data_IF_931775327791
#
_entry.id   IF_931775327791
#
_cell.length_a   1.000
_cell.length_b   1.000
_cell.length_c   1.000
_cell.angle_alpha   90.00
_cell.angle_beta   90.00
_cell.angle_gamma   90.00
#
_symmetry.space_group_name_H-M   'P 1'
#
loop_
_entity.id
_entity.type
_entity.pdbx_description
1 polymer ?
2 non-polymer ?
3 non-polymer ?
4 non-polymer ?
5 non-polymer ?
6 water ?
#
# COMPACT_ATOMS: atom_id res chain seq x y z
N UNK A 2 10.10 23.39 17.23
CA UNK A 2 11.45 23.84 17.71
C UNK A 2 12.56 22.87 17.26
N UNK A 3 12.21 21.63 16.87
CA UNK A 3 13.23 20.64 16.51
C UNK A 3 13.78 20.95 15.12
N UNK A 4 15.12 20.95 14.96
CA UNK A 4 15.62 21.32 13.63
C UNK A 4 15.21 20.28 12.59
N UNK A 5 15.17 20.64 11.30
CA UNK A 5 14.96 19.59 10.32
C UNK A 5 16.22 18.71 10.22
N UNK A 6 17.40 19.25 10.51
CA UNK A 6 18.56 18.37 10.57
C UNK A 6 18.31 17.23 11.55
N UNK A 7 17.75 17.55 12.72
CA UNK A 7 17.49 16.56 13.75
C UNK A 7 16.35 15.62 13.31
N UNK A 8 15.31 16.11 12.64
CA UNK A 8 14.30 15.16 12.17
C UNK A 8 14.90 14.17 11.18
N UNK A 9 15.75 14.70 10.25
CA UNK A 9 16.36 13.86 9.21
C UNK A 9 17.24 12.79 9.87
N UNK A 10 18.01 13.21 10.85
CA UNK A 10 18.91 12.29 11.54
C UNK A 10 18.11 11.22 12.30
N UNK A 11 17.02 11.61 12.97
CA UNK A 11 16.26 10.62 13.73
C UNK A 11 15.61 9.63 12.79
N UNK A 12 14.98 10.10 11.69
CA UNK A 12 14.26 9.15 10.87
C UNK A 12 15.25 8.23 10.16
N UNK A 13 16.38 8.80 9.68
CA UNK A 13 17.45 7.96 9.14
C UNK A 13 17.85 6.85 10.12
N UNK A 14 17.93 7.20 11.40
CA UNK A 14 18.41 6.19 12.34
C UNK A 14 17.38 5.07 12.58
N UNK A 15 16.09 5.29 12.28
CA UNK A 15 15.14 4.18 12.45
C UNK A 15 15.37 3.13 11.38
N UNK A 16 15.70 3.55 10.15
CA UNK A 16 16.09 2.61 9.11
C UNK A 16 17.43 1.92 9.39
N UNK A 17 18.42 2.69 9.85
CA UNK A 17 19.75 2.22 10.24
C UNK A 17 19.60 1.13 11.31
N UNK A 18 18.82 1.42 12.38
CA UNK A 18 18.62 0.47 13.47
C UNK A 18 17.86 -0.78 13.00
N UNK A 19 17.00 -0.70 11.98
CA UNK A 19 16.35 -1.92 11.53
C UNK A 19 17.26 -2.67 10.56
N UNK A 20 18.51 -2.20 10.39
CA UNK A 20 19.44 -2.72 9.40
C UNK A 20 18.75 -2.87 8.06
N UNK A 21 18.06 -1.84 7.58
CA UNK A 21 17.57 -1.93 6.21
C UNK A 21 18.02 -0.70 5.47
N UNK A 22 17.54 -0.55 4.23
CA UNK A 22 17.78 0.63 3.47
C UNK A 22 16.39 1.03 3.01
N UNK A 23 16.02 2.27 3.20
CA UNK A 23 14.63 2.62 2.89
C UNK A 23 14.41 4.10 2.86
N UNK A 24 13.24 4.49 2.40
CA UNK A 24 12.85 5.90 2.33
C UNK A 24 11.40 5.96 2.85
N UNK A 25 11.03 7.08 3.48
CA UNK A 25 9.62 7.39 3.73
C UNK A 25 9.33 8.76 3.12
N UNK A 26 8.35 8.80 2.23
CA UNK A 26 7.91 10.03 1.60
C UNK A 26 6.65 10.49 2.35
N UNK A 27 6.62 11.77 2.74
CA UNK A 27 5.49 12.41 3.41
C UNK A 27 5.01 13.51 2.46
N UNK A 28 3.70 13.63 2.31
CA UNK A 28 3.18 14.69 1.47
C UNK A 28 2.29 15.63 2.31
N UNK A 29 2.65 16.93 2.38
CA UNK A 29 1.81 17.91 3.07
C UNK A 29 1.31 18.92 2.05
N UNK A 30 -0.01 18.90 1.81
CA UNK A 30 -0.55 19.64 0.69
C UNK A 30 0.08 19.16 -0.62
N UNK A 31 0.76 20.08 -1.32
CA UNK A 31 1.40 19.68 -2.57
C UNK A 31 2.88 19.35 -2.37
N UNK A 32 3.45 19.57 -1.16
CA UNK A 32 4.88 19.40 -0.96
C UNK A 32 5.27 17.96 -0.54
N UNK A 33 6.18 17.32 -1.28
CA UNK A 33 6.71 15.98 -0.97
C UNK A 33 7.98 16.10 -0.15
N UNK A 34 8.10 15.36 0.95
CA UNK A 34 9.35 15.35 1.69
C UNK A 34 9.84 13.92 1.81
N UNK A 35 11.14 13.73 1.66
CA UNK A 35 11.72 12.40 1.57
C UNK A 35 12.64 12.24 2.77
N UNK A 36 12.46 11.18 3.53
CA UNK A 36 13.33 10.90 4.65
C UNK A 36 13.83 9.46 4.61
N UNK A 37 14.76 9.14 5.52
CA UNK A 37 15.22 7.76 5.58
C UNK A 37 16.74 7.66 5.37
N UNK A 38 17.26 6.46 5.11
CA UNK A 38 18.70 6.27 4.96
C UNK A 38 19.05 5.89 3.53
N UNK A 39 18.09 6.01 2.57
CA UNK A 39 18.39 5.72 1.17
C UNK A 39 17.55 6.57 0.24
N UNK A 40 17.85 7.86 0.18
CA UNK A 40 16.86 8.78 -0.35
C UNK A 40 16.62 8.52 -1.83
N UNK A 41 17.66 7.98 -2.52
CA UNK A 41 17.61 7.80 -3.95
C UNK A 41 16.58 6.73 -4.35
N UNK A 42 16.08 5.99 -3.38
CA UNK A 42 15.00 5.03 -3.67
C UNK A 42 13.76 5.77 -4.15
N UNK A 43 13.65 7.08 -3.91
CA UNK A 43 12.35 7.77 -4.00
C UNK A 43 11.81 7.75 -5.43
N UNK A 44 12.69 7.76 -6.44
CA UNK A 44 12.19 7.76 -7.82
C UNK A 44 12.61 6.49 -8.57
N UNK A 45 12.87 5.39 -7.86
CA UNK A 45 13.15 4.12 -8.51
C UNK A 45 11.90 3.24 -8.52
N UNK A 46 11.79 2.35 -9.49
CA UNK A 46 10.59 1.55 -9.67
C UNK A 46 10.76 0.21 -8.95
N UNK A 47 9.72 -0.24 -8.22
CA UNK A 47 9.66 -1.52 -7.54
C UNK A 47 8.27 -2.13 -7.79
N UNK A 48 8.18 -3.44 -7.61
CA UNK A 48 6.88 -4.07 -7.73
C UNK A 48 6.00 -3.55 -6.61
N UNK A 49 4.70 -3.31 -6.86
CA UNK A 49 3.82 -2.84 -5.80
C UNK A 49 3.46 -3.90 -4.80
N UNK A 50 3.55 -5.19 -5.18
CA UNK A 50 3.17 -6.28 -4.28
C UNK A 50 1.75 -6.05 -3.74
N UNK A 51 1.53 -6.28 -2.44
CA UNK A 51 0.19 -6.22 -1.88
C UNK A 51 -0.38 -4.81 -1.87
N UNK A 52 0.42 -3.76 -2.15
CA UNK A 52 -0.20 -2.43 -2.22
C UNK A 52 -1.18 -2.37 -3.38
N UNK A 53 -0.98 -3.23 -4.41
CA UNK A 53 -1.86 -3.19 -5.56
C UNK A 53 -3.30 -3.61 -5.16
N UNK A 54 -3.46 -4.29 -4.00
CA UNK A 54 -4.79 -4.67 -3.54
C UNK A 54 -5.74 -3.47 -3.46
N UNK A 55 -5.24 -2.28 -3.11
CA UNK A 55 -6.13 -1.14 -3.00
C UNK A 55 -6.74 -0.83 -4.35
N UNK A 56 -5.95 -0.88 -5.42
CA UNK A 56 -6.47 -0.59 -6.75
C UNK A 56 -7.32 -1.77 -7.28
N UNK A 57 -6.84 -3.00 -7.05
CA UNK A 57 -7.59 -4.22 -7.37
C UNK A 57 -9.02 -4.10 -6.79
N UNK A 58 -9.15 -3.71 -5.50
CA UNK A 58 -10.46 -3.49 -4.89
C UNK A 58 -11.29 -2.42 -5.57
N UNK A 59 -10.72 -1.23 -5.87
CA UNK A 59 -11.44 -0.16 -6.57
C UNK A 59 -11.96 -0.67 -7.91
N UNK A 60 -11.13 -1.37 -8.67
CA UNK A 60 -11.52 -1.82 -9.99
C UNK A 60 -12.65 -2.85 -9.87
N UNK A 61 -12.54 -3.76 -8.89
CA UNK A 61 -13.50 -4.86 -8.79
C UNK A 61 -14.86 -4.32 -8.31
N UNK A 62 -14.81 -3.38 -7.36
CA UNK A 62 -16.06 -2.78 -6.91
C UNK A 62 -16.68 -1.90 -8.00
N UNK A 63 -15.89 -1.07 -8.69
CA UNK A 63 -16.43 -0.16 -9.70
C UNK A 63 -17.13 -0.94 -10.81
N UNK A 64 -16.58 -2.08 -11.19
CA UNK A 64 -17.07 -2.89 -12.27
C UNK A 64 -18.02 -4.00 -11.78
N UNK A 65 -18.50 -3.94 -10.51
CA UNK A 65 -19.51 -4.89 -10.04
C UNK A 65 -18.99 -6.33 -10.06
N UNK A 66 -17.73 -6.54 -9.75
CA UNK A 66 -17.24 -7.91 -9.71
C UNK A 66 -17.37 -8.48 -8.31
N UNK A 67 -17.68 -7.62 -7.34
CA UNK A 67 -17.80 -8.07 -5.96
C UNK A 67 -18.59 -6.97 -5.26
N UNK A 68 -19.10 -7.25 -4.08
CA UNK A 68 -19.68 -6.20 -3.25
C UNK A 68 -18.90 -6.23 -1.95
N UNK A 69 -19.13 -5.26 -1.05
CA UNK A 69 -18.30 -5.20 0.13
C UNK A 69 -18.78 -6.22 1.18
N UNK A 70 -19.96 -6.80 0.99
CA UNK A 70 -20.40 -7.77 1.98
C UNK A 70 -20.22 -9.21 1.50
N UNK A 71 -19.86 -9.37 0.22
CA UNK A 71 -19.75 -10.71 -0.33
C UNK A 71 -18.67 -11.54 0.41
N UNK A 72 -18.93 -12.82 0.67
CA UNK A 72 -17.96 -13.65 1.36
C UNK A 72 -17.22 -14.49 0.33
N UNK A 73 -15.88 -14.36 0.20
CA UNK A 73 -15.10 -15.21 -0.69
C UNK A 73 -14.75 -16.47 0.10
N UNK A 74 -15.27 -17.63 -0.28
CA UNK A 74 -15.06 -18.83 0.53
C UNK A 74 -13.65 -19.37 0.34
N UNK A 75 -13.02 -19.85 1.40
CA UNK A 75 -11.82 -20.64 1.20
C UNK A 75 -12.21 -21.93 0.45
N UNK A 76 -11.43 -22.29 -0.59
CA UNK A 76 -11.73 -23.47 -1.40
C UNK A 76 -11.20 -24.73 -0.71
N UNK A 77 -10.57 -24.60 0.46
CA UNK A 77 -10.15 -25.79 1.19
C UNK A 77 -8.75 -26.27 0.83
N UNK A 78 -8.05 -25.62 -0.12
CA UNK A 78 -6.67 -25.96 -0.41
C UNK A 78 -5.73 -25.30 0.60
N UNK A 79 -4.56 -25.94 0.81
CA UNK A 79 -3.58 -25.45 1.76
C UNK A 79 -3.11 -24.09 1.23
N UNK A 80 -2.91 -23.13 2.14
CA UNK A 80 -2.60 -21.79 1.68
C UNK A 80 -1.32 -21.39 2.41
N UNK A 81 -0.53 -20.51 1.79
CA UNK A 81 0.84 -20.26 2.23
C UNK A 81 0.87 -20.02 3.73
N UNK A 82 -0.16 -19.35 4.27
CA UNK A 82 -0.29 -19.03 5.68
C UNK A 82 -1.67 -19.47 6.18
N UNK A 83 -1.72 -20.12 7.35
CA UNK A 83 -2.98 -20.61 7.93
C UNK A 83 -4.04 -19.56 8.18
N UNK A 84 -3.62 -18.33 8.45
CA UNK A 84 -4.61 -17.29 8.68
C UNK A 84 -5.43 -17.03 7.39
N UNK A 85 -4.94 -17.47 6.22
CA UNK A 85 -5.71 -17.31 4.99
C UNK A 85 -6.68 -18.47 4.75
N UNK A 86 -6.68 -19.49 5.60
CA UNK A 86 -7.56 -20.63 5.33
C UNK A 86 -8.93 -20.42 5.98
N UNK A 87 -9.67 -19.42 5.50
CA UNK A 87 -10.99 -19.12 6.04
C UNK A 87 -11.70 -18.23 5.03
N UNK A 88 -13.00 -18.04 5.24
CA UNK A 88 -13.89 -17.27 4.38
C UNK A 88 -13.79 -15.79 4.76
N UNK A 89 -13.79 -14.85 3.79
CA UNK A 89 -13.39 -13.48 4.06
C UNK A 89 -14.17 -12.55 3.13
N UNK A 90 -14.51 -11.34 3.62
CA UNK A 90 -14.96 -10.26 2.73
C UNK A 90 -13.70 -9.59 2.14
N UNK A 91 -13.84 -8.72 1.14
CA UNK A 91 -12.72 -7.97 0.57
C UNK A 91 -12.01 -7.21 1.67
N UNK A 92 -12.80 -6.70 2.64
CA UNK A 92 -12.25 -5.86 3.69
C UNK A 92 -11.42 -6.68 4.67
N UNK A 93 -11.86 -7.91 4.95
CA UNK A 93 -11.04 -8.76 5.82
C UNK A 93 -9.79 -9.21 5.07
N UNK A 94 -9.94 -9.53 3.78
CA UNK A 94 -8.83 -9.94 2.95
C UNK A 94 -7.84 -8.78 2.81
N UNK A 95 -8.31 -7.54 2.76
CA UNK A 95 -7.38 -6.40 2.75
C UNK A 95 -6.50 -6.39 4.00
N UNK A 96 -7.12 -6.50 5.17
CA UNK A 96 -6.37 -6.44 6.43
C UNK A 96 -5.40 -7.61 6.58
N UNK A 97 -5.77 -8.83 6.13
CA UNK A 97 -4.86 -9.96 6.24
C UNK A 97 -3.94 -10.03 5.03
N UNK A 98 -4.13 -9.15 4.05
CA UNK A 98 -3.34 -9.23 2.83
C UNK A 98 -3.44 -10.61 2.16
N UNK A 99 -4.67 -11.12 2.04
CA UNK A 99 -4.97 -12.47 1.55
C UNK A 99 -4.98 -12.50 0.03
N UNK A 100 -3.84 -12.92 -0.54
CA UNK A 100 -3.62 -12.95 -1.97
C UNK A 100 -4.68 -13.80 -2.70
N UNK A 101 -5.13 -14.95 -2.14
CA UNK A 101 -6.07 -15.80 -2.89
C UNK A 101 -7.38 -15.07 -3.17
N UNK A 102 -7.75 -14.19 -2.26
CA UNK A 102 -9.02 -13.50 -2.50
C UNK A 102 -8.81 -12.50 -3.62
N UNK A 103 -7.67 -11.81 -3.58
CA UNK A 103 -7.48 -10.73 -4.53
C UNK A 103 -7.12 -11.32 -5.89
N UNK A 104 -6.53 -12.50 -5.87
CA UNK A 104 -6.36 -13.22 -7.12
C UNK A 104 -7.69 -13.62 -7.75
N UNK A 105 -8.64 -14.10 -6.92
CA UNK A 105 -9.99 -14.40 -7.41
C UNK A 105 -10.61 -13.12 -7.99
N UNK A 106 -10.51 -11.99 -7.27
CA UNK A 106 -11.07 -10.76 -7.79
C UNK A 106 -10.42 -10.36 -9.14
N UNK A 107 -9.10 -10.52 -9.27
CA UNK A 107 -8.45 -10.16 -10.54
C UNK A 107 -8.98 -11.06 -11.68
N UNK A 108 -9.17 -12.34 -11.40
CA UNK A 108 -9.70 -13.21 -12.45
C UNK A 108 -11.12 -12.82 -12.84
N UNK A 109 -11.89 -12.26 -11.91
CA UNK A 109 -13.26 -11.94 -12.26
C UNK A 109 -13.20 -10.69 -13.15
N UNK A 110 -12.29 -9.78 -12.79
CA UNK A 110 -12.08 -8.60 -13.63
C UNK A 110 -11.64 -9.01 -15.03
N UNK A 111 -10.68 -9.95 -15.13
CA UNK A 111 -10.16 -10.38 -16.42
C UNK A 111 -9.05 -9.44 -16.98
N UNK A 112 -8.10 -10.01 -17.74
CA UNK A 112 -6.89 -9.33 -18.24
C UNK A 112 -7.21 -8.03 -18.98
N UNK A 113 -8.18 -8.10 -19.89
CA UNK A 113 -8.52 -6.97 -20.73
C UNK A 113 -8.98 -5.77 -19.92
N UNK A 114 -9.96 -6.00 -19.04
CA UNK A 114 -10.51 -4.90 -18.26
C UNK A 114 -9.49 -4.42 -17.22
N UNK A 115 -8.70 -5.34 -16.65
CA UNK A 115 -7.69 -4.92 -15.71
C UNK A 115 -6.68 -3.96 -16.42
N UNK A 116 -6.19 -4.33 -17.62
CA UNK A 116 -5.27 -3.49 -18.39
C UNK A 116 -5.88 -2.12 -18.69
N UNK A 117 -7.12 -2.07 -19.19
CA UNK A 117 -7.74 -0.80 -19.48
C UNK A 117 -7.84 0.04 -18.20
N UNK A 118 -8.05 -0.59 -17.03
CA UNK A 118 -8.34 0.22 -15.86
C UNK A 118 -7.04 0.68 -15.23
N UNK A 119 -6.03 -0.19 -15.26
CA UNK A 119 -4.74 0.22 -14.72
C UNK A 119 -4.15 1.39 -15.54
N UNK A 120 -4.31 1.34 -16.89
CA UNK A 120 -3.99 2.46 -17.79
C UNK A 120 -4.79 3.71 -17.45
N UNK A 121 -6.12 3.59 -17.34
CA UNK A 121 -7.00 4.71 -17.10
C UNK A 121 -6.61 5.43 -15.81
N UNK A 122 -6.11 4.70 -14.82
CA UNK A 122 -5.76 5.27 -13.54
C UNK A 122 -4.31 5.77 -13.59
N UNK A 123 -3.55 5.30 -14.58
CA UNK A 123 -2.18 5.75 -14.63
C UNK A 123 -1.50 5.35 -13.32
N UNK A 124 -1.44 4.04 -13.06
CA UNK A 124 -0.76 3.57 -11.86
C UNK A 124 0.61 3.04 -12.24
N UNK A 125 1.66 3.62 -11.64
CA UNK A 125 3.02 3.18 -11.90
C UNK A 125 3.35 3.22 -13.38
N UNK A 126 4.04 2.18 -13.87
CA UNK A 126 4.40 2.09 -15.28
C UNK A 126 3.21 1.59 -16.12
N UNK A 127 2.06 1.30 -15.50
CA UNK A 127 0.81 0.95 -16.19
C UNK A 127 0.88 -0.39 -16.96
N UNK A 128 1.94 -1.18 -16.80
CA UNK A 128 2.03 -2.36 -17.64
C UNK A 128 1.71 -3.61 -16.83
N UNK A 129 0.67 -4.40 -17.22
CA UNK A 129 0.33 -5.57 -16.40
C UNK A 129 0.68 -6.88 -17.11
N UNK A 130 1.12 -6.83 -18.37
CA UNK A 130 1.58 -8.06 -18.99
C UNK A 130 0.39 -8.94 -19.43
N UNK A 131 0.53 -10.27 -19.33
CA UNK A 131 -0.47 -11.18 -19.88
C UNK A 131 -1.01 -12.18 -18.86
N UNK A 132 -0.53 -12.17 -17.61
CA UNK A 132 -1.07 -13.02 -16.56
C UNK A 132 -1.87 -12.19 -15.52
N UNK A 133 -3.21 -12.18 -15.61
CA UNK A 133 -4.04 -11.29 -14.80
C UNK A 133 -3.91 -11.53 -13.29
N UNK A 134 -3.31 -12.66 -12.87
CA UNK A 134 -3.43 -12.98 -11.45
C UNK A 134 -2.08 -12.95 -10.72
N UNK A 135 -1.03 -12.38 -11.34
CA UNK A 135 0.23 -12.30 -10.61
C UNK A 135 1.15 -11.12 -11.02
N UNK A 136 0.63 -10.20 -11.82
CA UNK A 136 1.44 -9.12 -12.41
C UNK A 136 1.94 -8.11 -11.38
N UNK A 137 1.46 -8.15 -10.12
CA UNK A 137 1.79 -7.17 -9.08
C UNK A 137 2.89 -7.73 -8.19
N UNK A 138 3.27 -8.99 -8.44
CA UNK A 138 4.24 -9.67 -7.60
C UNK A 138 5.64 -9.73 -8.20
N UNK A 139 5.78 -9.96 -9.51
CA UNK A 139 7.14 -10.15 -10.00
C UNK A 139 7.33 -9.45 -11.34
N UNK A 140 6.49 -8.48 -11.63
CA UNK A 140 6.60 -7.73 -12.88
C UNK A 140 5.48 -8.18 -13.79
N UNK A 141 5.21 -7.46 -14.89
CA UNK A 141 5.98 -6.25 -15.19
C UNK A 141 5.51 -4.94 -14.54
N UNK A 142 4.42 -4.96 -13.74
CA UNK A 142 3.97 -3.72 -13.12
C UNK A 142 4.99 -3.25 -12.07
N UNK A 143 5.38 -1.97 -12.17
CA UNK A 143 6.25 -1.33 -11.20
C UNK A 143 5.78 0.10 -10.95
N UNK A 144 6.24 0.63 -9.81
CA UNK A 144 5.78 1.94 -9.33
C UNK A 144 6.89 2.50 -8.41
N UNK A 145 7.05 3.83 -8.42
CA UNK A 145 8.03 4.45 -7.53
C UNK A 145 7.36 4.83 -6.21
N UNK A 146 8.13 4.98 -5.11
CA UNK A 146 7.59 5.53 -3.87
C UNK A 146 6.91 6.89 -4.04
N UNK A 147 7.41 7.75 -4.94
CA UNK A 147 6.73 9.00 -5.24
C UNK A 147 5.34 8.74 -5.86
N UNK A 148 5.27 7.87 -6.86
CA UNK A 148 3.99 7.49 -7.43
C UNK A 148 3.07 6.87 -6.36
N UNK A 149 3.59 6.08 -5.41
CA UNK A 149 2.72 5.48 -4.41
C UNK A 149 2.14 6.55 -3.50
N UNK A 150 2.95 7.51 -3.10
CA UNK A 150 2.41 8.46 -2.15
C UNK A 150 1.42 9.37 -2.89
N UNK A 151 1.62 9.61 -4.18
CA UNK A 151 0.68 10.40 -4.97
C UNK A 151 -0.64 9.64 -5.22
N UNK A 152 -0.56 8.31 -5.32
CA UNK A 152 -1.78 7.50 -5.40
C UNK A 152 -2.54 7.58 -4.07
N UNK A 153 -1.83 7.43 -2.93
CA UNK A 153 -2.46 7.52 -1.62
C UNK A 153 -3.12 8.88 -1.44
N UNK A 154 -2.47 9.93 -1.93
CA UNK A 154 -2.98 11.28 -1.78
C UNK A 154 -4.25 11.39 -2.60
N UNK A 155 -4.24 10.77 -3.77
CA UNK A 155 -5.41 10.80 -4.63
C UNK A 155 -6.58 10.08 -3.96
N UNK A 156 -6.33 8.87 -3.41
CA UNK A 156 -7.40 8.11 -2.78
C UNK A 156 -7.90 8.85 -1.54
N UNK A 157 -6.95 9.36 -0.72
CA UNK A 157 -7.35 10.03 0.50
C UNK A 157 -8.32 11.18 0.23
N UNK A 158 -8.14 11.87 -0.91
CA UNK A 158 -8.96 13.04 -1.27
C UNK A 158 -10.04 12.71 -2.29
N UNK A 159 -10.31 11.43 -2.56
CA UNK A 159 -11.34 11.08 -3.52
C UNK A 159 -11.07 11.63 -4.91
N UNK A 160 -9.82 11.74 -5.31
CA UNK A 160 -9.58 12.24 -6.66
C UNK A 160 -9.32 11.14 -7.67
N UNK A 161 -9.27 9.86 -7.32
CA UNK A 161 -9.15 8.88 -8.41
C UNK A 161 -10.39 8.90 -9.30
N UNK A 162 -10.32 8.42 -10.58
CA UNK A 162 -11.49 8.38 -11.47
C UNK A 162 -12.36 7.13 -11.26
N UNK A 163 -12.98 7.07 -10.07
CA UNK A 163 -13.92 6.03 -9.71
C UNK A 163 -15.00 6.79 -8.98
N UNK A 164 -16.19 6.19 -8.84
CA UNK A 164 -17.23 6.85 -8.06
C UNK A 164 -16.71 7.14 -6.66
N UNK A 165 -17.30 8.18 -6.05
CA UNK A 165 -17.00 8.55 -4.69
C UNK A 165 -17.31 7.37 -3.77
N UNK A 166 -18.41 6.65 -4.02
CA UNK A 166 -18.85 5.62 -3.08
C UNK A 166 -17.84 4.47 -3.10
N UNK A 167 -17.35 4.13 -4.31
CA UNK A 167 -16.32 3.12 -4.47
C UNK A 167 -15.07 3.49 -3.65
N UNK A 168 -14.62 4.75 -3.74
CA UNK A 168 -13.43 5.16 -3.03
C UNK A 168 -13.65 5.09 -1.54
N UNK A 169 -14.87 5.52 -1.09
CA UNK A 169 -15.17 5.44 0.34
C UNK A 169 -15.22 3.99 0.84
N UNK A 170 -15.75 3.07 0.03
CA UNK A 170 -15.85 1.67 0.44
C UNK A 170 -14.42 1.14 0.60
N UNK A 171 -13.51 1.43 -0.35
CA UNK A 171 -12.14 0.92 -0.22
C UNK A 171 -11.41 1.59 0.95
N UNK A 172 -11.64 2.88 1.18
CA UNK A 172 -10.96 3.51 2.31
C UNK A 172 -11.39 2.94 3.66
N UNK A 173 -12.69 2.58 3.89
CA UNK A 173 -13.08 1.93 5.14
C UNK A 173 -12.28 0.63 5.36
N UNK A 174 -11.87 -0.08 4.30
CA UNK A 174 -11.10 -1.32 4.41
C UNK A 174 -9.66 -1.09 4.92
N UNK A 175 -9.17 0.17 4.89
CA UNK A 175 -7.73 0.41 5.07
C UNK A 175 -7.39 0.96 6.44
N UNK A 176 -8.38 1.12 7.34
CA UNK A 176 -8.10 1.67 8.66
C UNK A 176 -7.29 0.70 9.49
N UNK A 177 -6.08 1.09 9.91
CA UNK A 177 -5.26 0.11 10.60
C UNK A 177 -4.94 0.55 12.02
N UNK A 178 -5.28 1.78 12.42
CA UNK A 178 -4.88 2.23 13.75
C UNK A 178 -5.46 3.60 14.09
N UNK A 179 -5.79 3.80 15.37
CA UNK A 179 -6.10 5.10 15.96
C UNK A 179 -5.07 5.43 17.03
N UNK A 180 -4.63 6.69 17.02
CA UNK A 180 -3.55 7.14 17.89
C UNK A 180 -3.90 8.59 18.22
N UNK A 181 -4.18 8.86 19.50
CA UNK A 181 -4.49 10.18 20.06
C UNK A 181 -5.34 11.01 19.08
N UNK A 182 -6.57 10.54 18.76
CA UNK A 182 -7.52 11.24 17.90
C UNK A 182 -7.20 11.24 16.39
N UNK A 183 -6.07 10.62 16.00
CA UNK A 183 -5.61 10.50 14.62
C UNK A 183 -5.97 9.12 14.08
N UNK A 184 -6.35 9.02 12.81
CA UNK A 184 -6.56 7.70 12.21
C UNK A 184 -5.55 7.43 11.09
N UNK A 185 -4.91 6.27 11.16
CA UNK A 185 -4.02 5.85 10.08
C UNK A 185 -4.70 4.82 9.19
N UNK A 186 -4.74 5.15 7.90
CA UNK A 186 -5.17 4.28 6.82
C UNK A 186 -3.94 3.87 6.01
N UNK A 187 -3.72 2.58 5.79
CA UNK A 187 -2.54 2.23 5.01
C UNK A 187 -2.67 0.77 4.55
N UNK A 188 -1.92 0.42 3.49
CA UNK A 188 -1.80 -0.95 3.06
C UNK A 188 -0.32 -1.31 3.02
N UNK A 189 0.01 -2.46 3.60
CA UNK A 189 1.37 -2.95 3.57
C UNK A 189 1.62 -3.80 2.33
N UNK A 190 2.91 -3.98 2.04
CA UNK A 190 3.37 -4.72 0.88
C UNK A 190 4.68 -5.41 1.23
N UNK A 191 4.85 -6.64 0.73
CA UNK A 191 6.10 -7.37 0.87
C UNK A 191 6.30 -8.23 -0.37
N UNK A 192 7.15 -7.79 -1.29
CA UNK A 192 7.39 -8.50 -2.53
C UNK A 192 8.50 -9.54 -2.31
N UNK A 193 8.09 -10.78 -2.03
CA UNK A 193 9.00 -11.88 -1.70
C UNK A 193 9.58 -12.55 -2.95
N UNK A 194 8.98 -12.33 -4.13
CA UNK A 194 9.51 -12.87 -5.37
C UNK A 194 10.86 -12.28 -5.76
N UNK A 195 10.85 -10.98 -6.11
CA UNK A 195 11.98 -10.21 -6.61
C UNK A 195 13.19 -10.29 -5.69
N UNK A 196 14.41 -10.13 -6.23
CA UNK A 196 15.60 -9.89 -5.41
C UNK A 196 16.20 -8.57 -5.84
N UNK A 197 16.53 -7.66 -4.89
CA UNK A 197 16.17 -7.85 -3.47
C UNK A 197 14.66 -7.73 -3.23
N UNK A 198 14.22 -8.16 -2.06
CA UNK A 198 12.81 -8.08 -1.68
C UNK A 198 12.41 -6.67 -1.28
N UNK A 199 11.16 -6.29 -1.56
CA UNK A 199 10.74 -4.91 -1.33
C UNK A 199 9.64 -4.90 -0.28
N UNK A 200 9.70 -3.93 0.63
CA UNK A 200 8.65 -3.75 1.61
C UNK A 200 7.98 -2.39 1.40
N UNK A 201 6.64 -2.34 1.59
CA UNK A 201 5.89 -1.10 1.49
C UNK A 201 4.98 -0.92 2.69
N UNK A 202 4.73 0.35 3.06
CA UNK A 202 3.54 0.70 3.80
C UNK A 202 3.05 2.05 3.27
N UNK A 203 1.90 2.06 2.59
CA UNK A 203 1.41 3.26 1.92
C UNK A 203 0.01 3.60 2.43
N UNK A 204 -0.21 4.89 2.73
CA UNK A 204 -1.47 5.29 3.32
C UNK A 204 -1.53 6.78 3.60
N UNK A 205 -2.33 7.15 4.61
CA UNK A 205 -2.34 8.52 5.04
C UNK A 205 -2.78 8.56 6.49
N UNK A 206 -2.40 9.65 7.15
CA UNK A 206 -2.92 9.96 8.47
C UNK A 206 -4.07 10.94 8.26
N UNK A 207 -5.24 10.62 8.84
CA UNK A 207 -6.28 11.63 8.99
C UNK A 207 -6.25 12.22 10.41
N UNK A 208 -5.93 13.51 10.51
CA UNK A 208 -5.80 14.14 11.81
C UNK A 208 -7.20 14.53 12.29
N UNK A 209 -7.37 14.71 13.62
CA UNK A 209 -8.59 15.21 14.25
C UNK A 209 -9.27 16.30 13.42
N UNK A 210 -8.56 17.41 13.16
CA UNK A 210 -9.06 18.58 12.43
C UNK A 210 -9.40 18.31 10.98
N UNK A 211 -9.22 17.08 10.49
CA UNK A 211 -9.68 16.75 9.15
C UNK A 211 -8.60 16.71 8.07
N UNK A 212 -7.40 17.28 8.34
CA UNK A 212 -6.28 17.25 7.38
C UNK A 212 -5.78 15.79 7.17
N UNK A 213 -5.47 15.48 5.92
CA UNK A 213 -4.95 14.17 5.55
C UNK A 213 -3.51 14.30 5.03
N UNK A 214 -2.61 13.53 5.64
CA UNK A 214 -1.21 13.56 5.27
C UNK A 214 -0.82 12.19 4.74
N UNK A 215 -0.68 12.07 3.40
CA UNK A 215 -0.22 10.81 2.78
C UNK A 215 1.27 10.51 3.03
N UNK A 216 1.58 9.23 3.01
CA UNK A 216 2.94 8.74 3.22
C UNK A 216 3.12 7.46 2.43
N UNK A 217 4.37 7.19 2.08
CA UNK A 217 4.73 5.90 1.53
C UNK A 217 6.10 5.52 2.07
N UNK A 218 6.13 4.46 2.85
CA UNK A 218 7.40 3.85 3.20
C UNK A 218 7.77 2.79 2.18
N UNK A 219 9.07 2.75 1.81
CA UNK A 219 9.59 1.75 0.89
C UNK A 219 10.98 1.35 1.42
N UNK A 220 11.16 0.06 1.72
CA UNK A 220 12.40 -0.45 2.25
C UNK A 220 12.77 -1.80 1.62
N UNK A 221 14.01 -2.23 1.83
CA UNK A 221 14.44 -3.56 1.44
C UNK A 221 14.15 -4.53 2.59
N UNK A 222 13.41 -5.64 2.35
CA UNK A 222 13.23 -6.66 3.37
C UNK A 222 14.33 -7.73 3.23
N UNK A 223 14.95 -8.13 4.34
CA UNK A 223 16.03 -9.11 4.37
C UNK A 223 15.49 -10.35 5.09
N UNK A 224 16.06 -11.54 4.80
CA UNK A 224 15.66 -12.82 5.38
C UNK A 224 15.54 -12.71 6.91
N UNK A 225 14.36 -13.10 7.43
CA UNK A 225 14.09 -13.07 8.86
C UNK A 225 14.02 -11.68 9.49
N UNK A 226 13.47 -10.68 8.78
CA UNK A 226 12.94 -9.46 9.39
C UNK A 226 11.47 -9.73 9.70
N UNK A 227 10.95 -9.19 10.81
CA UNK A 227 9.50 -9.13 11.03
C UNK A 227 8.86 -8.13 10.05
N UNK A 228 7.66 -8.47 9.56
CA UNK A 228 6.86 -7.57 8.74
C UNK A 228 6.55 -6.26 9.46
N UNK A 229 6.38 -6.35 10.80
CA UNK A 229 5.97 -5.26 11.67
C UNK A 229 7.04 -4.14 11.79
N UNK A 230 8.27 -4.39 11.32
CA UNK A 230 9.24 -3.32 11.15
C UNK A 230 8.69 -2.20 10.25
N UNK A 231 7.83 -2.54 9.28
CA UNK A 231 7.27 -1.51 8.41
C UNK A 231 6.42 -0.55 9.23
N UNK A 232 5.65 -1.12 10.17
CA UNK A 232 4.75 -0.37 11.03
C UNK A 232 5.57 0.44 12.03
N UNK A 233 6.56 -0.18 12.64
CA UNK A 233 7.32 0.48 13.69
C UNK A 233 8.05 1.69 13.10
N UNK A 234 8.69 1.53 11.91
CA UNK A 234 9.46 2.64 11.34
C UNK A 234 8.50 3.75 10.97
N UNK A 235 7.32 3.37 10.47
CA UNK A 235 6.36 4.37 10.02
C UNK A 235 5.83 5.21 11.17
N UNK A 236 5.40 4.52 12.24
CA UNK A 236 4.87 5.14 13.44
C UNK A 236 5.93 6.05 14.07
N UNK A 237 7.16 5.56 14.25
CA UNK A 237 8.21 6.38 14.83
C UNK A 237 8.46 7.63 13.97
N UNK A 238 8.43 7.49 12.63
CA UNK A 238 8.66 8.61 11.73
C UNK A 238 7.55 9.66 11.85
N UNK A 239 6.29 9.22 11.70
CA UNK A 239 5.15 10.11 11.78
C UNK A 239 5.11 10.77 13.16
N UNK A 240 5.51 10.04 14.21
CA UNK A 240 5.51 10.64 15.53
C UNK A 240 6.63 11.69 15.65
N UNK A 241 7.85 11.32 15.25
CA UNK A 241 8.97 12.25 15.27
C UNK A 241 8.62 13.56 14.57
N UNK A 242 7.87 13.49 13.46
CA UNK A 242 7.54 14.70 12.71
C UNK A 242 6.33 15.41 13.30
N UNK A 243 5.75 14.85 14.39
CA UNK A 243 4.56 15.40 15.04
C UNK A 243 3.28 15.23 14.21
N UNK A 244 3.26 14.28 13.26
CA UNK A 244 2.08 14.12 12.43
C UNK A 244 1.02 13.29 13.19
N UNK A 245 1.46 12.34 14.01
CA UNK A 245 0.57 11.66 14.92
C UNK A 245 1.17 11.79 16.31
X LIG B 1 1.57 -8.76 -0.22
X LIG B 1 2.38 -10.72 3.86
X LIG B 1 1.85 -10.16 0.22
X LIG B 1 1.48 -10.42 1.67
X LIG B 1 1.97 -9.28 3.58
X LIG B 1 2.51 -8.01 -0.41
X LIG B 1 1.19 -11.21 -0.70
X LIG B 1 1.50 -12.49 -0.14
X LIG B 1 1.67 -11.12 -2.14
X LIG B 1 1.54 -9.11 2.37
X LIG B 1 1.99 -8.21 4.35
X LIG B 1 1.68 -7.13 3.80
X LIG B 1 2.33 -8.27 5.53
X LIG B 1 3.94 -10.84 4.81
X LIG B 1 4.18 -12.55 5.37
X LIG B 1 4.97 -12.57 6.65
X LIG B 1 2.42 -11.36 2.46
X LIG C 1 2.41 -7.23 3.33
X LIG C 1 2.50 -8.37 3.93
X LIG C 1 2.97 -8.51 5.09
X LIG C 1 2.07 -9.46 3.29
X LIG C 1 1.28 -9.36 2.26
X LIG C 1 2.42 -10.89 3.58
X LIG C 1 2.28 -11.54 2.20
X LIG C 1 1.37 -10.58 1.42
X LIG C 1 1.84 -10.15 0.03
X LIG C 1 1.60 -8.64 -0.21
X LIG C 1 2.61 -7.89 -0.45
X LIG C 1 1.09 -11.00 -1.00
X LIG C 1 1.57 -12.32 -0.87
X LIG C 1 1.37 -10.61 -2.44
X LIG C 1 1.12 -11.73 4.65
X LIG C 1 2.12 -12.14 6.17
X LIG C 1 1.49 -13.35 6.85
X LIG D 1 -19.74 10.01 -8.21
X LIG D 1 -19.56 9.71 -9.62
X LIG D 1 -18.47 9.94 -7.53
X LIG D 1 -20.26 11.34 -8.04
X LIG D 1 -20.64 9.06 -7.62
X LIG E 1 -10.43 -11.16 -20.63
X LIG E 1 -9.50 -10.53 -21.07
X LIG E 1 -10.52 -12.37 -20.66
X LIG E 1 -11.40 -10.51 -20.06
#
# INVERSE_FOLDING_TARGET
>A
MHISSQQHEKAIKSYFDEAQTQGVIIIKEGKNLSTYGNALARANKEYVPASTFKMLNALIGLENHKATTNEIFKWDGKKRTYPMWEKDMTLGEAMALSADPVYQELARRTGLELMQKEVKRVNFGNTNIGTQVDNFWLVGPLKITPVQEVNFADDLAHNRLPFKLETQEEVKKMLLIKEVNGSKIYAKSGWGMGVTPQVGWLTGWVEQANGKKIPFSLNLEMKEGMSGSIRNEITYKSLENLGII
>B hetero
1 ID1 C7 C2 C6 C5 C3 O7 C61 O62 C62 N4 C31 O31 O32 S21 C22 C23 C1
>C hetero
1 HIW O31 C31 O32 C3 N4 C2 C1 C5 C6 C7 O72 C61 O62 C62 S21 C22 C23
>D hetero
1 SO4 S O1 O2 O3 O4
>E hetero
1 BCT C O1 O2 O3
#
